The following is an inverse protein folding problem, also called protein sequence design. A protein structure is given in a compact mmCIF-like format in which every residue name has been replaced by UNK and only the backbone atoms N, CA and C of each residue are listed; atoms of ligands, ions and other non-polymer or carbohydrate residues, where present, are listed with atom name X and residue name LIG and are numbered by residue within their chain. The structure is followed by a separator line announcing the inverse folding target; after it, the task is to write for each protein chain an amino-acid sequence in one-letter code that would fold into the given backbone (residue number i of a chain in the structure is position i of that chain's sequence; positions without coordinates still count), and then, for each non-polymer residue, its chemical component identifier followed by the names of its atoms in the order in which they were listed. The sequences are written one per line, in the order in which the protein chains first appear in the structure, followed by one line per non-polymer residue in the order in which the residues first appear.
data_IF_269149421776
#
_entry.id   IF_269149421776
#
_cell.length_a   1.000
_cell.length_b   1.000
_cell.length_c   1.000
_cell.angle_alpha   90.00
_cell.angle_beta   90.00
_cell.angle_gamma   90.00
#
_symmetry.space_group_name_H-M   'P 1'
#
loop_
_entity.id
_entity.type
_entity.pdbx_description
1 polymer ?
#
# COMPACT_ATOMS: atom_id res chain seq x y z
N UNK A 1 10.26 18.91 7.27
CA UNK A 1 8.93 18.10 7.14
C UNK A 1 8.64 17.60 8.33
N UNK A 2 6.98 18.10 8.34
CA UNK A 2 6.71 17.97 9.85
C UNK A 2 6.45 15.91 10.53
N UNK A 3 6.26 15.69 11.37
CA UNK A 3 6.00 14.63 11.77
C UNK A 3 5.10 13.52 10.84
N UNK A 4 3.94 14.75 10.50
CA UNK A 4 3.12 14.29 9.83
C UNK A 4 3.20 13.89 8.40
N UNK A 5 4.30 14.55 7.93
CA UNK A 5 5.16 14.42 6.69
C UNK A 5 5.50 12.67 6.04
N UNK A 6 6.18 12.64 7.50
CA UNK A 6 7.00 11.39 7.79
C UNK A 6 6.28 10.32 7.39
N UNK A 7 5.51 10.39 7.87
CA UNK A 7 4.32 8.75 7.65
C UNK A 7 3.19 8.93 6.79
N UNK A 8 2.87 10.28 6.20
CA UNK A 8 2.42 10.21 5.18
C UNK A 8 3.32 9.50 3.96
N UNK A 9 4.65 10.02 3.23
CA UNK A 9 5.31 9.08 2.90
C UNK A 9 5.81 7.93 2.94
N UNK A 10 5.68 7.33 4.52
CA UNK A 10 6.20 6.04 4.50
C UNK A 10 5.17 5.61 4.08
N UNK A 11 3.94 5.72 4.20
CA UNK A 11 2.59 5.06 4.09
C UNK A 11 2.89 5.14 2.55
N UNK A 12 2.96 5.94 1.33
CA UNK A 12 3.13 5.92 0.19
C UNK A 12 4.07 4.78 -0.03
N UNK A 13 5.49 4.71 0.08
CA UNK A 13 6.18 3.82 0.09
C UNK A 13 5.76 2.16 0.44
N UNK A 14 5.40 2.04 1.74
CA UNK A 14 4.37 0.52 1.28
C UNK A 14 3.63 0.61 0.93
N UNK A 15 2.53 1.69 0.44
CA UNK A 15 1.45 1.40 -1.24
C UNK A 15 2.57 0.73 -2.21
N UNK A 16 3.30 1.46 -2.66
CA UNK A 16 4.35 1.29 -3.87
C UNK A 16 4.73 -0.26 -3.58
N UNK A 17 5.47 -0.65 -2.48
CA UNK A 17 6.06 -1.93 -2.46
C UNK A 17 4.72 -2.90 -2.71
N UNK A 18 3.47 -2.63 -1.90
CA UNK A 18 2.29 -3.80 -1.83
C UNK A 18 1.77 -3.50 -3.37
N UNK A 19 2.00 -2.87 -4.22
CA UNK A 19 1.55 -2.79 -5.78
C UNK A 19 2.72 -3.65 -6.42
N UNK A 20 3.87 -3.37 -5.98
CA UNK A 20 5.09 -4.11 -6.86
C UNK A 20 5.01 -5.71 -6.33
N UNK A 21 5.16 -6.31 -5.15
CA UNK A 21 4.59 -7.62 -4.75
C UNK A 21 3.33 -8.05 -5.11
N UNK A 22 2.36 -7.05 -5.34
CA UNK A 22 1.38 -8.14 -5.53
C UNK A 22 1.41 -8.65 -7.60
N UNK A 23 1.75 -7.57 -8.05
CA UNK A 23 2.28 -7.63 -9.28
C UNK A 23 3.19 -8.16 -9.22
N UNK A 24 4.16 -8.54 -8.97
CA UNK A 24 5.46 -9.92 -9.26
C UNK A 24 5.48 -10.99 -9.22
N UNK A 25 4.05 -11.05 -8.09
CA UNK A 25 3.78 -12.61 -7.64
C UNK A 25 2.41 -12.75 -8.86
N UNK A 26 2.62 -11.86 -9.90
CA UNK A 26 1.37 -12.32 -10.79
C UNK A 26 -0.04 -12.58 -11.05
N UNK A 27 -0.44 -11.97 -9.88
CA UNK A 27 -1.76 -11.49 -9.50
C UNK A 27 -2.39 -10.53 -10.74
N UNK A 28 -2.07 -10.96 -11.94
CA UNK A 28 -2.94 -9.95 -12.65
C UNK A 28 -4.19 -10.61 -13.37
N UNK A 29 -5.08 -9.43 -13.47
CA UNK A 29 -6.41 -9.15 -13.62
C UNK A 29 -6.68 -10.05 -14.85
N UNK A 30 -5.97 -10.76 -15.83
CA UNK A 30 -6.14 -11.37 -16.09
C UNK A 30 -6.53 -12.97 -16.18
N UNK A 31 -6.23 -13.34 -14.82
CA UNK A 31 -6.04 -14.30 -14.57
C UNK A 31 -7.57 -14.14 -13.26
N UNK A 32 -8.16 -15.66 -13.50
CA UNK A 32 -8.86 -16.36 -12.22
C UNK A 32 -8.58 -15.55 -10.64
N UNK A 33 -7.45 -15.67 -10.39
CA UNK A 33 -6.66 -15.99 -9.21
C UNK A 33 -6.35 -13.95 -8.85
N UNK A 34 -7.04 -13.38 -9.74
CA UNK A 34 -6.82 -11.90 -9.30
C UNK A 34 -6.86 -11.40 -7.93
N UNK A 35 -8.45 -11.80 -7.44
CA UNK A 35 -8.71 -11.69 -6.01
C UNK A 35 -7.72 -11.61 -5.55
N UNK A 36 -6.59 -12.68 -5.37
CA UNK A 36 -5.36 -13.24 -4.40
C UNK A 36 -4.54 -12.09 -4.46
N UNK A 37 -4.60 -11.09 -5.36
CA UNK A 37 -4.08 -10.11 -5.52
C UNK A 37 -4.19 -8.98 -4.37
N UNK A 38 -5.46 -8.56 -4.34
CA UNK A 38 -6.30 -7.41 -3.47
C UNK A 38 -6.19 -7.91 -2.09
N UNK A 39 -5.96 -9.50 -1.61
CA UNK A 39 -5.82 -9.98 -0.40
C UNK A 39 -4.49 -9.82 0.07
N UNK A 40 -3.77 -9.93 -0.60
CA UNK A 40 -2.09 -9.55 -0.46
C UNK A 40 -1.88 -8.13 -0.05
N UNK A 41 -2.79 -7.15 -1.04
CA UNK A 41 -2.97 -5.76 -0.87
C UNK A 41 -3.23 -5.07 0.87
N UNK A 42 -4.09 -6.17 0.76
CA UNK A 42 -4.67 -6.15 2.42
C UNK A 42 -3.50 -6.46 3.63
N UNK A 43 -3.01 -7.66 3.16
CA UNK A 43 -2.12 -8.52 4.15
C UNK A 43 -1.14 -7.54 4.57
N UNK A 44 -0.27 -6.58 3.49
CA UNK A 44 1.22 -5.36 3.76
C UNK A 44 -0.09 -4.40 4.31
N UNK A 45 -1.25 -4.13 4.05
CA UNK A 45 -2.19 -3.15 4.88
C UNK A 45 -2.23 -3.12 6.15
N UNK A 46 -2.11 -4.46 6.55
CA UNK A 46 -2.49 -4.59 7.86
C UNK A 46 -0.97 -4.70 8.60
N UNK A 47 -0.24 -4.63 7.88
CA UNK A 47 1.33 -4.93 8.33
C UNK A 47 2.12 -3.21 8.00
N UNK A 48 1.80 -2.53 7.26
CA UNK A 48 1.90 -1.12 7.39
C UNK A 48 0.97 -0.55 8.04
N UNK A 49 -0.41 -0.92 8.86
CA UNK A 49 -0.95 -0.34 10.26
C UNK A 49 0.06 -0.94 11.62
N UNK A 50 0.47 -1.67 11.31
CA UNK A 50 1.25 -2.29 12.74
C UNK A 50 2.92 -1.56 12.66
N UNK A 51 3.92 -0.79 11.33
CA UNK A 51 4.55 -0.53 11.39
C UNK A 51 4.23 0.62 11.41
N UNK A 52 3.20 1.32 11.29
CA UNK A 52 2.97 2.83 11.52
C UNK A 52 2.50 2.94 12.97
N UNK A 53 2.13 2.16 13.98
CA UNK A 53 1.66 1.97 14.81
C UNK A 53 2.58 2.26 15.99
N UNK A 54 3.60 1.44 15.53
CA UNK A 54 5.36 0.98 16.06
C UNK A 54 5.99 2.23 16.17
N UNK A 55 5.95 2.63 14.87
CA UNK A 55 6.77 4.30 14.46
C UNK A 55 6.30 5.55 15.67
N UNK A 56 4.82 5.14 16.09
CA UNK A 56 4.26 6.62 16.25
C UNK A 56 4.51 6.45 17.48
N UNK A 57 4.34 5.08 18.45
CA UNK A 57 4.16 4.94 20.10
C UNK A 57 5.03 5.71 20.52
N UNK A 58 6.23 6.03 20.31
CA UNK A 58 7.35 6.67 21.15
C UNK A 58 7.29 8.84 21.16
N UNK A 59 6.31 9.16 20.31
CA UNK A 59 6.23 10.49 20.04
C UNK A 59 5.17 11.89 20.50
N UNK A 60 3.66 10.74 20.68
CA UNK A 60 2.54 12.07 20.89
C UNK A 60 1.45 10.56 21.75
N UNK A 61 0.83 11.67 22.00
CA UNK A 61 -0.53 11.59 23.21
C UNK A 61 -1.47 10.43 22.32
N UNK A 62 -2.38 10.02 23.01
CA UNK A 62 -3.18 8.88 22.42
C UNK A 62 -4.23 9.66 21.85
N UNK A 63 -4.68 10.76 21.71
CA UNK A 63 -5.71 11.38 20.77
C UNK A 63 -5.96 11.71 19.76
N UNK A 64 -4.97 12.65 18.91
CA UNK A 64 -4.67 13.15 17.82
C UNK A 64 -3.67 11.48 16.46
N UNK A 65 -3.04 10.51 16.93
CA UNK A 65 -2.16 9.70 16.30
C UNK A 65 -3.72 8.82 15.54
N UNK A 66 -5.01 8.58 16.12
CA UNK A 66 -6.02 8.01 15.45
C UNK A 66 -6.70 8.61 14.07
N UNK A 67 -6.50 10.06 14.52
CA UNK A 67 -7.43 11.24 13.44
C UNK A 67 -6.26 11.06 12.40
N UNK A 68 -4.50 11.08 12.61
CA UNK A 68 -4.14 10.85 11.37
C UNK A 68 -3.76 9.33 10.87
N UNK A 69 -3.88 8.66 11.22
CA UNK A 69 -4.21 7.02 10.83
C UNK A 69 -5.06 7.07 10.15
N UNK A 70 -5.94 7.44 10.27
CA UNK A 70 -7.28 7.51 9.43
C UNK A 70 -7.06 8.13 8.09
N UNK A 71 -7.00 9.23 8.37
CA UNK A 71 -6.71 10.55 7.16
C UNK A 71 -5.76 9.69 6.12
N UNK A 72 -4.51 8.77 6.64
CA UNK A 72 -3.95 8.67 5.63
C UNK A 72 -3.90 7.38 5.01
N UNK A 73 -5.12 6.53 5.32
CA UNK A 73 -5.48 5.16 4.51
C UNK A 73 -5.96 5.31 3.19
N UNK A 74 -6.56 6.51 3.04
CA UNK A 74 -6.68 6.54 1.35
C UNK A 74 -5.28 6.23 0.58
N UNK A 75 -4.51 7.11 1.13
CA UNK A 75 -3.47 7.65 0.24
C UNK A 75 -2.32 6.51 -0.12
N UNK A 76 -2.67 5.32 1.11
CA UNK A 76 -2.14 4.05 0.58
C UNK A 76 -3.07 2.95 -0.48
N UNK A 77 -4.10 3.24 -0.29
CA UNK A 77 -4.91 1.89 -0.91
C UNK A 77 -5.06 2.96 -2.51
N UNK A 78 -4.97 4.32 -2.32
CA UNK A 78 -4.60 4.51 -3.66
C UNK A 78 -3.12 4.35 -4.51
N UNK A 79 -2.31 4.86 -3.70
CA UNK A 79 -0.94 4.12 -3.87
C UNK A 79 -0.45 2.74 -4.41
N UNK A 80 -1.37 1.82 -3.92
CA UNK A 80 -0.84 -0.03 -4.17
C UNK A 80 -2.05 -0.21 -5.10
N UNK A 81 -3.41 0.61 -5.40
CA UNK A 81 -3.75 0.47 -6.47
C UNK A 81 -3.31 0.72 -7.77
N UNK A 82 -2.95 2.01 -7.96
CA UNK A 82 -2.17 2.70 -8.79
C UNK A 82 -0.87 2.14 -9.08
N UNK A 83 -0.25 1.52 -8.29
CA UNK A 83 1.20 0.74 -8.38
C UNK A 83 0.47 -0.46 -9.60
N UNK A 84 -0.79 -1.27 -8.27
CA UNK A 84 -0.58 -2.90 -9.24
C UNK A 84 -1.64 -2.52 -10.65
N UNK A 85 -2.21 -1.42 -10.72
CA UNK A 85 -2.78 -1.15 -12.30
C UNK A 85 -1.33 -0.99 -13.04
N UNK A 86 -0.49 -0.19 -12.63
CA UNK A 86 0.26 0.00 -13.63
C UNK A 86 1.19 -1.38 -13.89
N UNK A 87 1.38 -1.81 -13.20
CA UNK A 87 2.27 -3.08 -13.41
C UNK A 87 1.25 -4.38 -14.18
N UNK A 88 0.11 -4.55 -13.85
CA UNK A 88 -0.85 -5.04 -15.19
C UNK A 88 -0.40 -4.49 -16.40
N UNK A 89 -0.54 -3.00 -16.62
CA UNK A 89 -0.60 -2.49 -18.00
C UNK A 89 1.17 -2.81 -18.93
N UNK A 90 2.38 -2.99 -17.64
CA UNK A 90 3.55 -3.31 -18.20
C UNK A 90 3.19 -4.37 -18.70
N UNK A 91 2.84 -5.53 -17.86
CA UNK A 91 2.88 -6.84 -17.97
C UNK A 91 2.13 -7.44 -18.91
N UNK A 92 1.01 -6.54 -19.08
CA UNK A 92 0.22 -7.31 -20.60
C UNK A 92 1.08 -6.64 -21.78
N UNK A 93 1.55 -5.55 -21.77
CA UNK A 93 2.37 -5.33 -22.84
C UNK A 93 3.21 -6.72 -23.24
N UNK A 94 4.20 -6.85 -22.21
CA UNK A 94 5.30 -7.83 -22.45
C UNK A 94 4.61 -9.00 -23.03
N UNK A 95 3.25 -9.11 -22.88
CA UNK A 95 2.79 -10.74 -23.20
C UNK A 95 2.55 -10.31 -25.26
N UNK A 96 2.32 -8.83 -25.43
CA UNK A 96 1.77 -8.58 -27.12
C UNK A 96 2.85 -8.66 -27.59
N UNK A 97 4.43 -8.68 -27.60
CA UNK A 97 5.67 -7.94 -27.72
C UNK A 97 6.33 -9.33 -28.60
#
# INVERSE_FOLDING_TARGET
MGPLDKIFWMRIGFGVLAGIVAGALGYLSYNPQAFRGIGIGFIIYFASYIVAKFSIGKQLPPTDYRKMVTTGMGGYVFMFLFMWILYNTFALTEQTG
#
